data_IF_498482090431
#
_entry.id   IF_498482090431
#
_cell.length_a   1.000
_cell.length_b   1.000
_cell.length_c   1.000
_cell.angle_alpha   90.00
_cell.angle_beta   90.00
_cell.angle_gamma   90.00
#
_symmetry.space_group_name_H-M   'P 1'
#
loop_
_entity.id
_entity.type
_entity.pdbx_description
1 polymer ?
#
# COMPACT_ATOMS: atom_id res chain seq x y z
N UNK A 1 9.26 15.92 13.91
CA UNK A 1 8.98 17.15 13.98
C UNK A 1 7.80 16.65 14.51
N UNK A 2 7.25 16.60 15.87
CA UNK A 2 6.04 16.33 16.73
C UNK A 2 4.84 17.24 16.20
N UNK A 3 4.22 17.66 15.57
CA UNK A 3 3.45 18.41 15.10
C UNK A 3 2.09 19.18 16.10
N UNK A 4 2.58 20.17 16.23
CA UNK A 4 1.67 21.13 17.43
C UNK A 4 0.21 20.60 17.59
N UNK A 5 -0.81 19.85 18.42
CA UNK A 5 -1.82 19.77 18.39
C UNK A 5 -3.07 20.87 17.86
N UNK A 6 -2.62 21.98 17.82
CA UNK A 6 -3.33 22.75 16.92
C UNK A 6 -2.70 23.47 15.88
N UNK A 7 -2.07 22.01 14.81
CA UNK A 7 -1.63 22.81 13.73
C UNK A 7 -1.83 21.42 12.98
N UNK A 8 -2.74 20.19 13.97
CA UNK A 8 -3.27 19.53 12.87
C UNK A 8 -4.62 19.72 12.01
N UNK A 9 -3.95 19.00 10.79
CA UNK A 9 -4.61 19.24 9.77
C UNK A 9 -5.55 17.82 9.64
N UNK A 10 -6.72 17.72 8.75
CA UNK A 10 -7.82 16.33 8.17
C UNK A 10 -6.89 15.98 6.61
N UNK A 11 -7.00 14.93 6.85
CA UNK A 11 -6.35 13.88 5.83
C UNK A 11 -7.48 12.83 5.42
N UNK A 12 -7.79 12.70 4.31
CA UNK A 12 -8.20 11.30 3.97
C UNK A 12 -7.30 10.69 3.06
N UNK A 13 -7.39 9.28 3.75
CA UNK A 13 -6.62 8.03 3.12
C UNK A 13 -7.95 6.77 2.93
N UNK A 14 -7.32 6.22 1.80
CA UNK A 14 -8.15 5.44 0.92
C UNK A 14 -7.56 3.80 1.29
N UNK A 15 -8.18 2.43 1.28
CA UNK A 15 -7.86 1.28 1.35
C UNK A 15 -8.55 0.57 0.64
N UNK A 16 -7.55 -0.17 -0.59
CA UNK A 16 -8.02 -1.10 -1.47
C UNK A 16 -8.22 -2.38 -1.28
N UNK A 17 -8.05 -2.69 0.24
CA UNK A 17 -7.40 -4.46 0.33
C UNK A 17 -8.99 -4.85 0.54
N UNK A 18 -10.33 -4.78 0.56
CA UNK A 18 -10.90 -5.51 0.72
C UNK A 18 -11.52 -5.82 -1.00
N UNK A 19 -11.65 -4.25 -1.67
CA UNK A 19 -11.81 -4.83 -3.43
C UNK A 19 -11.04 -6.18 -3.36
N UNK A 20 -9.83 -6.00 -3.43
CA UNK A 20 -8.66 -6.99 -3.91
C UNK A 20 -9.10 -8.46 -3.23
N UNK A 21 -9.21 -8.88 -2.43
CA UNK A 21 -9.77 -9.55 -0.95
C UNK A 21 -11.06 -10.16 -1.88
N UNK A 22 -12.16 -9.59 -2.48
CA UNK A 22 -13.30 -9.66 -2.81
C UNK A 22 -13.01 -10.46 -4.13
N UNK A 23 -12.07 -9.79 -4.76
CA UNK A 23 -12.16 -9.86 -6.27
C UNK A 23 -11.12 -11.36 -6.32
N UNK A 24 -10.19 -11.90 -5.12
CA UNK A 24 -9.10 -12.99 -5.48
C UNK A 24 -10.54 -13.85 -4.75
N UNK A 25 -11.43 -13.86 -3.79
CA UNK A 25 -12.29 -15.17 -3.17
C UNK A 25 -13.39 -14.81 -4.51
N UNK A 26 -13.78 -14.03 -5.63
CA UNK A 26 -14.57 -14.16 -6.10
C UNK A 26 -14.44 -15.23 -7.83
N UNK A 27 -12.66 -15.11 -8.10
CA UNK A 27 -12.04 -15.58 -9.58
C UNK A 27 -11.63 -17.06 -8.71
N UNK A 28 -11.12 -17.14 -7.38
CA UNK A 28 -10.77 -18.75 -7.29
C UNK A 28 -11.78 -19.47 -6.96
N UNK A 29 -11.97 -20.73 -7.61
CA UNK A 29 -12.77 -22.03 -6.71
C UNK A 29 -12.37 -22.02 -5.33
N UNK A 30 -13.26 -23.19 -4.97
CA UNK A 30 -12.76 -23.30 -3.20
C UNK A 30 -11.04 -23.90 -3.17
N UNK A 31 -10.66 -25.17 -4.28
CA UNK A 31 -9.59 -25.82 -3.60
C UNK A 31 -8.61 -24.71 -4.27
N UNK A 32 -8.85 -23.78 -5.40
CA UNK A 32 -7.35 -22.83 -5.40
C UNK A 32 -7.36 -21.72 -4.06
N UNK A 33 -8.67 -21.46 -3.61
CA UNK A 33 -8.89 -20.45 -2.25
C UNK A 33 -7.64 -21.05 -0.95
N UNK A 34 -8.03 -22.75 -1.16
CA UNK A 34 -7.56 -23.56 -0.08
C UNK A 34 -6.12 -23.87 -0.50
N UNK A 35 -5.66 -23.51 -1.93
CA UNK A 35 -4.20 -23.66 -2.07
C UNK A 35 -3.18 -22.08 -1.58
N UNK A 36 -4.42 -21.12 -1.82
CA UNK A 36 -3.93 -19.64 -1.36
C UNK A 36 -3.79 -19.33 0.17
N UNK A 37 -4.74 -20.14 0.79
CA UNK A 37 -4.78 -20.06 2.06
C UNK A 37 -3.38 -20.55 2.88
N UNK A 38 -3.25 -21.82 2.44
CA UNK A 38 -1.55 -22.65 2.58
C UNK A 38 -0.27 -21.82 2.47
N UNK A 39 -0.57 -20.58 1.88
CA UNK A 39 0.77 -20.05 2.10
C UNK A 39 1.10 -19.00 2.80
N UNK A 40 1.89 -18.16 2.97
CA UNK A 40 2.40 -17.32 3.85
C UNK A 40 1.29 -16.13 4.17
N UNK A 41 1.05 -15.54 2.96
CA UNK A 41 -0.54 -14.64 2.51
C UNK A 41 -1.63 -14.93 2.90
N UNK A 42 -1.97 -16.51 3.15
CA UNK A 42 -2.88 -16.98 3.40
C UNK A 42 -3.99 -16.03 4.67
N UNK A 43 -3.43 -16.15 5.55
CA UNK A 43 -3.85 -15.66 7.36
C UNK A 43 -4.48 -13.58 6.96
N UNK A 44 -3.51 -13.35 6.07
CA UNK A 44 -3.67 -11.92 5.27
C UNK A 44 -4.68 -11.66 4.48
N UNK A 45 -5.10 -12.59 4.21
CA UNK A 45 -6.06 -12.77 2.77
C UNK A 45 -7.87 -12.26 3.05
N UNK A 46 -7.55 -13.05 4.82
CA UNK A 46 -8.96 -13.49 5.29
C UNK A 46 -9.07 -12.40 6.64
N UNK A 47 -8.16 -11.52 6.91
CA UNK A 47 -8.42 -10.44 7.97
C UNK A 47 -9.46 -9.56 7.39
N UNK A 48 -10.39 -9.58 8.34
CA UNK A 48 -11.27 -8.57 9.02
C UNK A 48 -10.71 -7.24 9.19
N UNK A 49 -10.03 -5.76 8.46
CA UNK A 49 -9.76 -5.12 9.18
C UNK A 49 -10.72 -4.04 8.85
N UNK A 50 -11.13 -3.54 10.15
CA UNK A 50 -11.69 -1.88 10.00
C UNK A 50 -11.06 -1.16 9.48
N UNK A 51 -10.95 -0.49 8.56
CA UNK A 51 -9.51 0.71 8.13
C UNK A 51 -10.01 2.18 8.64
N UNK A 52 -9.27 2.56 9.22
CA UNK A 52 -9.28 3.72 9.95
C UNK A 52 -8.35 4.64 9.52
N UNK A 53 -8.44 5.39 8.46
CA UNK A 53 -7.38 6.17 8.23
C UNK A 53 -7.30 7.48 9.07
N UNK A 54 -8.31 7.75 9.81
CA UNK A 54 -8.35 9.12 10.87
C UNK A 54 -7.13 8.67 12.17
N UNK A 55 -7.49 7.52 12.49
CA UNK A 55 -6.59 7.40 13.60
C UNK A 55 -5.51 7.26 12.96
N UNK A 56 -4.65 6.58 11.72
CA UNK A 56 -2.98 6.27 11.13
C UNK A 56 -2.43 7.44 10.79
N UNK A 57 -3.66 8.54 10.28
CA UNK A 57 -3.21 10.17 10.46
C UNK A 57 -2.47 10.91 11.98
N UNK A 58 -3.46 10.66 13.14
CA UNK A 58 -3.73 10.96 13.99
C UNK A 58 -2.18 10.21 15.02
N UNK A 59 -1.76 9.23 14.79
CA UNK A 59 -0.70 9.02 14.80
C UNK A 59 0.62 9.29 14.37
N UNK A 60 0.74 9.30 12.99
CA UNK A 60 1.94 9.88 11.85
C UNK A 60 1.91 11.76 12.19
N UNK A 61 1.03 12.53 12.60
CA UNK A 61 0.94 13.90 13.43
C UNK A 61 1.61 13.66 14.38
N UNK A 62 2.18 12.14 15.86
CA UNK A 62 2.55 12.26 16.52
C UNK A 62 3.85 11.60 16.89
N UNK A 63 4.57 11.40 15.38
CA UNK A 63 6.15 11.02 14.87
C UNK A 63 7.08 12.09 15.28
N UNK A 64 7.93 11.12 16.43
CA UNK A 64 8.86 12.00 17.02
C UNK A 64 9.77 11.51 16.04
N UNK A 65 10.58 13.04 15.72
CA UNK A 65 11.90 13.22 15.07
C UNK A 65 12.80 11.75 15.39
N UNK A 66 13.33 11.39 15.01
CA UNK A 66 14.77 10.68 15.18
C UNK A 66 16.34 11.12 14.47
N UNK A 67 17.08 10.65 14.81
CA UNK A 67 18.25 10.66 14.06
C UNK A 67 18.29 9.77 12.73
N UNK A 68 18.45 10.34 11.61
CA UNK A 68 18.41 9.88 10.44
C UNK A 68 18.90 8.08 10.21
N UNK A 69 19.06 7.53 11.34
CA UNK A 69 19.27 5.59 11.09
C UNK A 69 18.80 4.59 11.98
N UNK A 70 17.38 5.53 12.10
CA UNK A 70 16.80 4.65 13.42
C UNK A 70 15.82 3.58 12.25
N UNK A 71 16.03 2.46 12.65
CA UNK A 71 15.62 1.15 12.32
C UNK A 71 13.94 0.88 12.27
N UNK A 72 13.47 2.04 13.00
CA UNK A 72 11.75 2.16 13.10
C UNK A 72 11.65 3.04 13.02
N UNK A 73 9.81 3.86 13.47
CA UNK A 73 8.93 4.86 13.88
C UNK A 73 8.72 5.03 15.06
N UNK A 74 9.18 5.83 16.17
CA UNK A 74 8.43 6.90 17.33
C UNK A 74 7.34 7.33 17.10
N UNK A 75 6.55 7.36 18.18
CA UNK A 75 5.51 8.31 18.55
C UNK A 75 5.13 8.53 19.80
N UNK A 76 4.57 9.83 20.13
CA UNK A 76 4.07 9.80 21.55
C UNK A 76 2.56 10.03 21.54
N UNK A 77 2.78 9.18 22.33
CA UNK A 77 1.04 8.50 22.99
C UNK A 77 0.85 8.83 24.29
N UNK A 78 0.14 9.39 24.63
CA UNK A 78 -0.46 9.76 26.13
C UNK A 78 1.20 10.28 27.05
N UNK A 79 1.79 10.35 26.52
CA UNK A 79 2.71 10.96 27.27
C UNK A 79 3.91 9.84 27.05
N UNK A 80 4.11 8.58 26.28
CA UNK A 80 4.43 7.46 26.32
C UNK A 80 5.50 7.74 24.70
N UNK A 81 6.48 6.67 25.10
CA UNK A 81 7.03 6.84 23.52
C UNK A 81 7.06 5.61 23.13
N UNK A 82 5.72 4.85 21.83
CA UNK A 82 5.87 4.17 21.66
C UNK A 82 6.78 3.90 20.45
N UNK A 83 7.54 2.19 20.24
CA UNK A 83 8.28 2.28 18.92
C UNK A 83 7.45 0.87 18.11
N UNK A 84 7.93 1.30 16.62
CA UNK A 84 7.18 0.46 15.71
C UNK A 84 8.48 -0.08 14.91
N UNK A 85 9.38 -0.92 15.50
CA UNK A 85 9.83 -1.86 14.27
C UNK A 85 9.97 -2.95 13.53
N UNK A 86 10.69 -3.17 12.76
CA UNK A 86 10.68 -4.81 12.02
C UNK A 86 10.15 -5.74 13.04
N UNK A 87 10.35 -5.99 14.18
CA UNK A 87 9.57 -7.27 15.11
C UNK A 87 8.09 -6.81 15.53
N UNK A 88 7.68 -5.75 15.76
CA UNK A 88 6.36 -5.25 15.77
C UNK A 88 5.55 -6.01 14.30
N UNK A 89 5.87 -5.81 13.13
CA UNK A 89 5.50 -5.59 11.92
C UNK A 89 5.50 -7.10 11.96
N UNK A 90 6.62 -7.70 12.32
CA UNK A 90 6.75 -9.88 12.01
C UNK A 90 5.74 -10.01 12.67
N UNK A 91 5.37 -9.43 14.19
CA UNK A 91 4.28 -9.77 15.01
C UNK A 91 2.83 -9.69 14.54
N UNK A 92 2.74 -8.82 14.13
CA UNK A 92 1.34 -8.40 13.57
C UNK A 92 1.02 -9.15 12.14
N UNK A 93 2.17 -9.44 11.58
CA UNK A 93 1.71 -9.53 10.07
C UNK A 93 2.27 -11.22 10.43
N UNK A 94 2.88 -12.08 11.03
CA UNK A 94 3.22 -12.99 10.68
C UNK A 94 4.40 -13.40 10.05
N UNK A 95 5.11 -12.59 9.31
CA UNK A 95 5.97 -12.73 8.62
C UNK A 95 7.02 -12.65 8.76
N UNK A 96 8.41 -13.17 8.76
CA UNK A 96 9.32 -13.34 9.58
C UNK A 96 10.23 -13.64 8.10
N UNK A 97 11.87 -13.59 8.45
CA UNK A 97 12.83 -13.76 7.69
C UNK A 97 12.72 -15.17 7.64
N UNK A 98 13.90 -15.84 6.38
CA UNK A 98 13.78 -17.14 6.23
C UNK A 98 15.03 -17.28 6.82
N UNK A 99 15.26 -18.56 7.46
CA UNK A 99 16.66 -18.64 8.26
C UNK A 99 18.14 -18.12 6.96
N UNK A 100 17.83 -18.86 5.90
CA UNK A 100 18.47 -19.16 4.80
C UNK A 100 17.93 -18.14 3.30
N UNK A 101 18.88 -16.94 3.12
CA UNK A 101 18.56 -16.30 1.78
C UNK A 101 18.89 -16.88 1.13
N UNK A 102 18.47 -17.41 -0.42
CA UNK A 102 19.01 -17.99 -1.17
C UNK A 102 18.71 -17.19 -2.87
N UNK A 103 19.77 -16.15 -2.64
CA UNK A 103 19.50 -15.36 -4.15
C UNK A 103 19.61 -16.51 -5.60
N UNK A 104 18.76 -16.94 -5.70
CA UNK A 104 18.23 -17.66 -6.97
C UNK A 104 18.72 -17.29 -8.05
N UNK A 105 18.95 -16.99 -9.57
CA UNK A 105 18.78 -16.66 -10.83
C UNK A 105 17.32 -17.59 -10.88
N UNK A 106 16.05 -16.97 -11.31
CA UNK A 106 14.74 -17.57 -11.55
C UNK A 106 14.53 -16.86 -13.03
N UNK A 107 13.98 -17.47 -14.08
CA UNK A 107 13.48 -17.58 -14.91
C UNK A 107 11.95 -16.45 -14.25
N UNK A 108 12.09 -15.15 -14.74
CA UNK A 108 10.62 -14.57 -14.32
C UNK A 108 9.90 -14.27 -15.96
N UNK A 109 10.10 -14.91 -16.56
CA UNK A 109 8.94 -14.08 -17.79
C UNK A 109 8.20 -15.67 -18.26
N UNK A 110 8.03 -16.76 -17.39
CA UNK A 110 6.97 -18.08 -18.16
C UNK A 110 5.70 -17.20 -17.38
N UNK A 111 5.14 -17.17 -16.42
CA UNK A 111 3.92 -16.40 -16.40
C UNK A 111 3.54 -14.89 -16.95
N UNK A 112 4.94 -14.20 -17.08
CA UNK A 112 4.59 -12.99 -18.07
C UNK A 112 4.01 -13.95 -19.35
N UNK A 113 4.95 -13.99 -20.19
CA UNK A 113 4.38 -14.84 -21.34
C UNK A 113 3.17 -15.19 -21.49
N UNK A 114 2.88 -16.16 -20.57
CA UNK A 114 1.46 -16.77 -20.56
C UNK A 114 0.66 -15.42 -20.21
N UNK A 115 0.47 -14.94 -19.64
CA UNK A 115 -0.60 -13.81 -19.72
C UNK A 115 -0.60 -12.63 -20.71
N UNK A 116 0.49 -12.20 -21.02
CA UNK A 116 0.93 -11.48 -22.33
C UNK A 116 1.33 -11.77 -23.75
N UNK A 117 1.42 -13.20 -23.77
CA UNK A 117 2.33 -13.45 -24.86
C UNK A 117 3.43 -12.75 -25.14
N UNK A 118 3.88 -13.24 -26.65
CA UNK A 118 5.12 -12.34 -27.26
C UNK A 118 5.49 -11.12 -27.40
N UNK A 119 3.86 -10.29 -27.07
CA UNK A 119 3.73 -8.69 -26.48
C UNK A 119 5.02 -8.19 -25.87
N UNK A 120 6.24 -8.04 -25.58
CA UNK A 120 6.84 -7.31 -25.13
C UNK A 120 6.42 -5.98 -24.85
N UNK A 121 5.07 -5.85 -23.69
CA UNK A 121 4.95 -4.52 -23.10
C UNK A 121 5.92 -3.99 -21.83
N UNK A 122 6.94 -3.12 -22.23
CA UNK A 122 7.50 -2.92 -21.71
C UNK A 122 7.54 -2.45 -20.02
N UNK A 123 5.91 -1.98 -19.74
CA UNK A 123 5.59 -1.54 -18.50
C UNK A 123 3.77 -1.93 -18.28
N UNK A 124 3.70 -2.91 -17.31
CA UNK A 124 2.56 -3.58 -17.10
C UNK A 124 1.92 -2.62 -15.79
N UNK A 125 0.65 -1.92 -15.83
CA UNK A 125 0.18 -1.06 -14.28
C UNK A 125 -0.72 -2.43 -13.67
N UNK A 126 -0.78 -1.80 -12.58
CA UNK A 126 -1.22 -2.93 -11.30
C UNK A 126 -3.29 -3.15 -12.04
N UNK A 127 -3.27 -2.24 -12.57
CA UNK A 127 -4.92 -2.08 -13.57
C UNK A 127 -4.62 -3.48 -14.83
N UNK A 128 -3.84 -2.88 -15.50
CA UNK A 128 -3.39 -3.97 -16.41
C UNK A 128 -3.72 -5.41 -15.71
N UNK A 129 -2.68 -5.61 -15.18
CA UNK A 129 -2.35 -7.31 -14.14
C UNK A 129 -3.71 -7.18 -13.40
N UNK A 130 -4.80 -6.89 -12.96
CA UNK A 130 -6.06 -6.78 -12.21
C UNK A 130 -7.05 -7.26 -13.26
N UNK A 131 -7.11 -6.49 -14.23
CA UNK A 131 -7.88 -7.25 -15.89
C UNK A 131 -7.49 -8.36 -16.21
N UNK A 132 -6.71 -8.45 -16.73
CA UNK A 132 -5.74 -9.72 -17.36
C UNK A 132 -6.27 -10.84 -16.21
N UNK A 133 -6.12 -10.67 -14.51
CA UNK A 133 -6.45 -11.69 -13.71
C UNK A 133 -8.12 -11.91 -13.40
N UNK A 134 -8.68 -11.24 -13.95
CA UNK A 134 -9.86 -11.32 -14.26
C UNK A 134 -10.49 -12.28 -15.02
N UNK A 135 -9.83 -11.76 -16.61
CA UNK A 135 -10.41 -11.99 -17.61
C UNK A 135 -9.73 -13.39 -18.20
N UNK A 136 -8.66 -13.85 -17.81
CA UNK A 136 -8.16 -14.79 -18.04
C UNK A 136 -8.24 -16.14 -17.90
N UNK A 137 -8.45 -17.08 -19.20
CA UNK A 137 -8.80 -18.50 -18.87
C UNK A 137 -7.54 -18.91 -18.20
N UNK A 138 -7.55 -19.67 -17.05
CA UNK A 138 -6.38 -20.08 -16.63
C UNK A 138 -6.53 -22.00 -17.03
N UNK A 139 -6.00 -22.25 -17.65
CA UNK A 139 -5.83 -24.13 -17.25
C UNK A 139 -5.01 -24.84 -16.42
N UNK A 140 -4.47 -24.36 -15.66
CA UNK A 140 -3.78 -24.55 -14.16
C UNK A 140 -4.46 -24.00 -13.35
N UNK A 141 -4.58 -24.68 -12.00
CA UNK A 141 -5.00 -24.08 -10.90
C UNK A 141 -3.82 -23.77 -10.08
N UNK A 142 -2.60 -23.82 -10.53
CA UNK A 142 -1.15 -22.97 -9.89
C UNK A 142 -0.97 -21.98 -10.63
N UNK A 143 -1.07 -21.77 -11.58
CA UNK A 143 -1.03 -20.68 -12.39
C UNK A 143 -1.93 -19.70 -11.77
N UNK A 144 -3.66 -19.58 -11.67
CA UNK A 144 -4.07 -18.46 -11.42
C UNK A 144 -4.11 -18.50 -9.75
N UNK A 145 -3.57 -19.37 -9.15
CA UNK A 145 -3.25 -19.03 -7.70
C UNK A 145 -1.57 -17.96 -7.49
N UNK A 146 -0.89 -18.05 -8.22
CA UNK A 146 0.42 -17.71 -8.55
C UNK A 146 0.11 -16.15 -8.79
N UNK A 147 -0.45 -16.09 -10.05
CA UNK A 147 -1.59 -14.65 -10.70
C UNK A 147 -2.11 -13.67 -9.16
N UNK A 148 -2.90 -14.93 -8.69
CA UNK A 148 -3.63 -14.18 -7.52
C UNK A 148 -2.35 -13.53 -6.25
N UNK A 149 -1.69 -14.42 -5.70
CA UNK A 149 -0.37 -13.79 -5.38
C UNK A 149 0.19 -12.60 -5.66
N UNK A 150 0.41 -12.71 -6.62
CA UNK A 150 1.18 -11.50 -7.49
C UNK A 150 0.10 -10.31 -7.21
N UNK A 151 -0.90 -10.17 -7.62
CA UNK A 151 -2.04 -8.94 -7.42
C UNK A 151 -2.37 -9.09 -6.16
N UNK A 152 -2.20 -10.06 -5.33
CA UNK A 152 -2.19 -9.72 -3.67
C UNK A 152 -1.17 -8.90 -3.23
N UNK A 153 0.21 -9.40 -3.49
CA UNK A 153 1.43 -8.65 -2.97
C UNK A 153 1.52 -7.36 -3.41
N UNK A 154 1.19 -6.72 -5.06
CA UNK A 154 1.65 -5.51 -5.65
C UNK A 154 0.23 -5.09 -4.97
N UNK A 155 -0.96 -4.86 -4.70
CA UNK A 155 -2.06 -4.04 -4.40
C UNK A 155 -2.10 -4.40 -2.97
N UNK A 156 -2.05 -5.25 -2.32
CA UNK A 156 -2.35 -5.26 -0.47
C UNK A 156 -1.26 -4.36 -0.02
N UNK A 157 -0.05 -5.80 0.19
CA UNK A 157 0.91 -5.98 0.47
C UNK A 157 1.52 -4.40 0.52
N UNK A 158 2.18 -4.09 -0.60
CA UNK A 158 2.79 -3.04 -1.57
C UNK A 158 1.75 -1.64 -1.11
N UNK A 159 0.91 -1.64 -1.69
CA UNK A 159 -0.15 -0.84 -1.50
C UNK A 159 -0.23 0.04 -2.88
N UNK A 160 0.21 -0.20 -4.10
CA UNK A 160 0.70 -0.03 -5.12
C UNK A 160 -0.92 0.59 -5.91
N UNK A 161 -1.15 2.04 -6.21
CA UNK A 161 -2.21 2.53 -6.59
C UNK A 161 -2.12 1.91 -8.45
N UNK A 162 -3.36 1.68 -9.13
CA UNK A 162 -3.91 1.11 -9.81
C UNK A 162 -2.97 1.49 -11.16
N UNK A 163 -2.58 2.82 -11.44
CA UNK A 163 -1.36 3.20 -12.15
C UNK A 163 -0.19 3.16 -12.36
N UNK A 164 0.22 2.55 -11.01
CA UNK A 164 1.68 2.43 -10.79
C UNK A 164 1.97 1.32 -11.82
N UNK A 165 3.30 0.69 -12.34
CA UNK A 165 4.02 0.30 -12.38
C UNK A 165 4.04 -1.05 -12.08
N UNK A 166 3.44 -2.41 -12.32
CA UNK A 166 3.60 -3.78 -11.58
C UNK A 166 4.97 -4.12 -11.97
N UNK A 167 5.37 -4.70 -10.63
CA UNK A 167 6.74 -4.89 -10.23
C UNK A 167 6.79 -6.69 -10.80
N UNK A 168 7.39 -6.85 -12.60
CA UNK A 168 7.22 -8.22 -13.09
C UNK A 168 8.45 -9.01 -12.16
N UNK A 169 9.17 -8.92 -11.53
CA UNK A 169 9.97 -9.25 -10.63
C UNK A 169 8.95 -10.50 -9.57
N UNK A 170 8.03 -10.06 -8.98
CA UNK A 170 7.51 -10.72 -8.42
C UNK A 170 6.24 -11.74 -9.20
N UNK A 171 6.21 -11.87 -10.62
CA UNK A 171 5.35 -12.62 -11.05
C UNK A 171 6.55 -13.95 -11.04
N UNK A 172 7.67 -13.61 -11.36
CA UNK A 172 8.85 -14.60 -11.16
C UNK A 172 9.14 -15.15 -10.11
N UNK A 173 8.89 -14.63 -8.96
CA UNK A 173 9.28 -15.24 -7.61
C UNK A 173 8.04 -16.27 -7.08
N UNK A 174 7.23 -15.39 -7.34
CA UNK A 174 5.86 -16.75 -7.08
C UNK A 174 5.43 -17.68 -8.09
N UNK A 175 6.29 -17.53 -9.34
CA UNK A 175 6.18 -18.79 -10.44
C UNK A 175 7.14 -19.81 -10.27
N UNK A 176 8.15 -19.45 -9.30
CA UNK A 176 9.33 -20.47 -8.39
C UNK A 176 9.16 -20.59 -6.95
N UNK A 177 8.88 -21.83 -6.30
CA UNK A 177 8.46 -21.89 -4.98
C UNK A 177 9.81 -22.08 -4.80
N UNK A 178 10.91 -22.37 -5.06
CA UNK A 178 12.29 -21.80 -4.04
C UNK A 178 12.31 -20.15 -3.94
N UNK A 179 12.35 -19.85 -5.12
CA UNK A 179 12.71 -18.47 -4.94
C UNK A 179 11.43 -17.45 -4.03
N UNK A 180 10.11 -18.05 -3.53
CA UNK A 180 9.14 -17.48 -3.14
C UNK A 180 9.29 -18.13 -1.67
N UNK A 181 9.74 -18.88 -1.44
CA UNK A 181 9.70 -19.41 -0.11
C UNK A 181 11.46 -19.14 0.58
N UNK A 182 12.45 -18.43 -0.22
CA UNK A 182 13.20 -18.19 0.37
C UNK A 182 13.37 -17.05 0.29
N UNK A 183 12.50 -16.07 -0.31
CA UNK A 183 12.88 -15.03 -0.18
C UNK A 183 12.10 -13.85 0.78
N UNK A 184 12.88 -13.27 1.72
CA UNK A 184 12.71 -12.03 3.30
C UNK A 184 11.62 -11.25 2.61
N UNK A 185 10.40 -11.71 2.30
CA UNK A 185 9.27 -10.90 2.29
C UNK A 185 9.40 -9.96 3.43
N UNK A 186 9.59 -10.33 5.05
CA UNK A 186 9.09 -9.63 6.39
C UNK A 186 10.04 -8.20 5.73
N UNK A 187 11.42 -8.51 5.72
CA UNK A 187 12.32 -7.09 5.21
C UNK A 187 11.65 -6.07 4.31
N UNK A 188 11.29 -7.21 3.28
CA UNK A 188 10.75 -6.88 1.64
C UNK A 188 9.63 -5.63 1.80
N UNK A 189 8.30 -6.15 2.70
CA UNK A 189 7.21 -5.14 3.35
C UNK A 189 7.62 -3.78 4.04
N UNK A 190 8.43 -4.33 5.31
CA UNK A 190 9.06 -3.77 6.21
C UNK A 190 9.65 -2.46 5.78
N UNK A 191 10.38 -2.29 5.17
CA UNK A 191 11.17 -1.37 4.13
C UNK A 191 10.33 -0.41 3.68
N UNK A 192 9.52 -0.72 2.63
CA UNK A 192 8.39 -0.21 1.99
C UNK A 192 7.33 0.33 2.75
N UNK A 193 6.97 -0.02 4.07
CA UNK A 193 5.96 0.46 4.83
C UNK A 193 6.92 1.59 5.97
N UNK A 194 8.05 1.48 6.13
CA UNK A 194 8.67 2.36 6.91
C UNK A 194 8.79 2.95 5.77
N UNK A 195 9.60 3.33 4.80
CA UNK A 195 9.77 4.68 4.04
C UNK A 195 8.55 5.33 3.74
N UNK A 196 7.75 4.50 3.46
CA UNK A 196 6.04 5.25 3.08
C UNK A 196 5.68 5.87 4.31
N UNK A 197 5.43 5.56 5.47
CA UNK A 197 5.18 5.94 6.70
C UNK A 197 6.00 6.97 7.32
N UNK A 198 7.00 7.26 6.75
CA UNK A 198 8.34 8.37 6.96
C UNK A 198 8.05 9.44 6.36
N UNK A 199 7.48 9.29 5.11
CA UNK A 199 7.62 10.41 3.69
C UNK A 199 6.00 10.79 4.07
N UNK A 200 5.31 9.91 4.46
CA UNK A 200 3.71 10.47 3.91
C UNK A 200 2.90 11.72 4.10
N UNK A 201 3.76 12.20 5.31
CA UNK A 201 3.35 13.89 5.93
C UNK A 201 4.35 14.68 4.86
N UNK A 202 5.10 14.27 4.35
CA UNK A 202 5.98 15.26 3.34
C UNK A 202 5.48 15.89 2.19
N UNK A 203 5.55 17.34 2.44
CA UNK A 203 4.86 18.16 1.46
C UNK A 203 2.98 18.27 1.75
N UNK A 204 2.24 17.39 2.55
CA UNK A 204 1.27 17.99 2.89
C UNK A 204 0.64 18.92 3.86
N UNK A 205 1.03 19.21 4.36
CA UNK A 205 1.32 20.56 5.84
C UNK A 205 1.56 21.74 4.90
N UNK A 206 2.21 22.24 3.97
CA UNK A 206 2.54 23.20 3.17
C UNK A 206 1.11 23.43 2.09
N UNK A 207 0.80 22.21 1.41
CA UNK A 207 -0.72 22.23 0.75
C UNK A 207 -1.97 21.82 0.91
N UNK A 208 -1.74 21.78 2.27
CA UNK A 208 -2.94 21.94 3.15
C UNK A 208 -2.66 23.31 3.51
N UNK A 209 -2.13 24.22 4.58
CA UNK A 209 -1.88 25.76 4.41
C UNK A 209 -1.93 26.66 3.28
N UNK A 210 -1.34 26.06 1.88
CA UNK A 210 -1.80 26.86 0.43
C UNK A 210 -3.34 26.72 0.31
N UNK A 211 -3.89 25.46 0.36
CA UNK A 211 -5.34 25.89 0.17
C UNK A 211 -6.50 26.31 1.04
N UNK A 212 -5.83 26.54 2.73
CA UNK A 212 -6.56 27.25 3.46
C UNK A 212 -6.32 28.83 3.03
N UNK A 213 -5.50 28.91 2.63
CA UNK A 213 -5.41 30.64 2.38
C UNK A 213 -5.62 30.66 1.01
N UNK A 214 -5.63 29.91 0.03
CA UNK A 214 -6.25 29.85 -0.90
C UNK A 214 -8.17 30.04 -0.77
N UNK A 215 -8.64 29.32 -0.30
CA UNK A 215 -9.95 29.67 0.17
C UNK A 215 -10.47 30.87 0.98
N UNK A 216 -9.52 31.42 2.21
CA UNK A 216 -9.45 32.24 2.26
C UNK A 216 -9.70 33.75 1.91
N UNK A 217 -8.54 33.52 0.82
CA UNK A 217 -8.68 34.73 -0.02
C UNK A 217 -10.12 35.09 -1.03
N UNK A 218 -10.38 33.62 -1.41
CA UNK A 218 -11.70 33.64 -2.44
C UNK A 218 -12.92 34.08 -1.59
N UNK A 219 -12.93 33.46 -0.39
CA UNK A 219 -14.24 33.97 0.68
C UNK A 219 -14.46 35.38 0.76
N UNK A 220 -12.89 36.19 1.11
CA UNK A 220 -12.34 37.16 1.29
C UNK A 220 -13.49 38.51 0.40
N UNK A 221 -12.81 37.90 -1.27
CA UNK A 221 -12.87 38.48 -2.27
C UNK A 221 -14.78 38.30 -2.75
N UNK A 222 -15.43 37.51 -2.26
CA UNK A 222 -16.75 37.37 -2.20
C UNK A 222 -17.41 38.53 -0.93
N UNK A 223 -16.95 38.37 -0.34
CA UNK A 223 -17.11 39.51 0.95
C UNK A 223 -16.86 40.81 0.46
N UNK A 224 -16.10 41.16 0.08
CA UNK A 224 -15.56 42.21 -0.28
C UNK A 224 -16.67 43.26 -1.67
N UNK A 225 -16.85 41.68 -2.42
CA UNK A 225 -17.60 42.42 -3.44
C UNK A 225 -18.92 42.40 -3.23
N UNK A 226 -19.75 41.69 -2.68
CA UNK A 226 -21.36 41.95 -1.35
C UNK A 226 -21.08 43.29 -0.93
N UNK A 227 -19.69 43.34 -0.27
CA UNK A 227 -19.97 45.16 0.38
C UNK A 227 -20.19 46.22 -0.90
N UNK A 228 -19.52 45.66 -1.77
CA UNK A 228 -19.69 47.13 -2.70
C UNK A 228 -20.80 47.24 -3.76
N UNK A 229 -21.59 46.10 -3.73
CA UNK A 229 -22.56 45.87 -4.42
C UNK A 229 -23.75 47.31 -3.48
N UNK A 230 -23.49 46.81 -1.94
CA UNK A 230 -24.70 47.70 -1.53
C UNK A 230 -23.68 49.25 -0.88
N UNK A 231 -23.02 49.45 -1.42
CA UNK A 231 -22.43 50.88 -1.29
C UNK A 231 -22.85 51.63 -2.88
N UNK A 232 -23.88 51.61 -3.89
CA UNK A 232 -24.01 51.61 -5.08
C UNK A 232 -25.58 52.12 -5.21
N UNK A 233 -26.37 51.55 -3.91
CA UNK A 233 -27.56 51.84 -3.40
C UNK A 233 -28.33 52.90 -2.33
N UNK A 234 -27.23 54.04 -1.98
CA UNK A 234 -27.67 55.07 -1.35
C UNK A 234 -27.52 56.12 -2.39
#
# INVERSE_FOLDING_TARGET
>A
MVVPSDKYFPATVSCQVHKIGSLIKDKLIKEQLQMFDKTIFGPLLNVNIVFNGQFIHHFLLRQIPEDGNADGIYFSVLRKNVRFTQKEFNIITGLWPPNTTLEKDYDNKRLQSLLFGSKNKKLITCLEIEEVFKNFEFTNDDDVVKVALAVFIETVMVGKDKKTQFDMDILGRVDNEEAFKSFDWSTFFYIRLLNSLKTCLQGKKEAYELKKTTIRKSVGWMIQSESNHWSYLK
#
